data_IF_503407534671
#
_entry.id   IF_503407534671
#
_cell.length_a   1.000
_cell.length_b   1.000
_cell.length_c   1.000
_cell.angle_alpha   90.00
_cell.angle_beta   90.00
_cell.angle_gamma   90.00
#
_symmetry.space_group_name_H-M   'P 1'
#
loop_
_entity.id
_entity.type
_entity.pdbx_description
1 polymer ?
#
# COMPACT_ATOMS: atom_id res chain seq x y z
N UNK A 1 30.78 6.78 2.67
CA UNK A 1 31.67 7.10 1.40
C UNK A 1 30.06 7.87 0.86
N UNK A 2 30.74 8.88 -0.05
CA UNK A 2 30.07 10.32 -0.49
C UNK A 2 28.85 9.67 -1.75
N UNK A 3 27.54 10.28 -1.64
CA UNK A 3 26.49 9.55 -2.63
C UNK A 3 26.97 10.40 -4.24
N UNK A 4 26.92 9.31 -5.15
CA UNK A 4 26.90 9.97 -6.46
C UNK A 4 25.86 10.77 -6.77
N UNK A 5 25.63 11.45 -7.34
CA UNK A 5 24.40 12.01 -7.65
C UNK A 5 24.28 12.65 -9.40
N UNK A 6 25.17 11.99 -9.92
CA UNK A 6 25.21 12.24 -11.77
C UNK A 6 24.33 11.81 -12.28
N UNK A 7 24.26 10.46 -11.82
CA UNK A 7 23.37 9.53 -12.55
C UNK A 7 21.78 10.16 -12.27
N UNK A 8 21.53 10.39 -10.86
CA UNK A 8 20.46 10.98 -10.67
C UNK A 8 20.10 12.59 -11.45
N UNK A 9 20.86 12.85 -11.57
CA UNK A 9 20.87 14.52 -12.31
C UNK A 9 20.65 14.46 -13.75
N UNK A 10 20.98 12.75 -14.23
CA UNK A 10 21.56 13.08 -15.37
C UNK A 10 19.76 12.23 -16.28
N UNK A 11 19.27 11.19 -15.07
CA UNK A 11 17.44 10.77 -15.40
C UNK A 11 16.66 11.70 -15.51
N UNK A 12 16.65 12.76 -14.22
CA UNK A 12 15.81 14.15 -14.12
C UNK A 12 16.15 15.25 -15.30
N UNK A 13 16.99 15.36 -15.88
CA UNK A 13 17.89 15.59 -16.71
C UNK A 13 17.25 15.35 -18.21
N UNK A 14 17.19 14.47 -18.68
CA UNK A 14 16.32 13.54 -19.78
C UNK A 14 14.54 13.68 -19.41
N UNK A 15 13.87 13.47 -18.26
CA UNK A 15 12.79 13.74 -18.26
C UNK A 15 12.52 15.36 -18.42
N UNK A 16 13.01 16.07 -18.02
CA UNK A 16 12.88 17.46 -17.88
C UNK A 16 13.31 17.82 -19.89
N UNK A 17 13.70 17.99 -20.44
CA UNK A 17 14.29 17.70 -21.77
C UNK A 17 13.19 17.05 -22.43
N UNK A 18 12.22 16.06 -21.76
CA UNK A 18 10.96 15.78 -22.98
C UNK A 18 10.19 16.07 -22.38
N UNK A 19 9.80 17.09 -21.85
CA UNK A 19 8.75 17.96 -21.23
C UNK A 19 8.07 17.78 -20.03
N UNK A 20 8.14 17.16 -19.25
CA UNK A 20 8.42 16.71 -17.77
C UNK A 20 8.71 17.98 -16.61
N UNK A 21 7.89 18.08 -15.97
CA UNK A 21 7.99 19.55 -15.26
C UNK A 21 9.24 18.72 -14.17
N UNK A 22 10.27 19.83 -13.64
CA UNK A 22 11.61 19.51 -12.73
C UNK A 22 11.18 18.51 -11.17
N UNK A 23 10.22 19.48 -11.01
CA UNK A 23 9.03 18.58 -9.34
C UNK A 23 8.77 17.28 -9.95
N UNK A 24 7.76 16.79 -11.01
CA UNK A 24 7.59 15.68 -11.47
C UNK A 24 8.46 14.66 -11.45
N UNK A 25 9.50 14.93 -12.12
CA UNK A 25 10.93 13.91 -13.00
C UNK A 25 11.31 13.62 -11.39
N UNK A 26 11.79 14.33 -10.64
CA UNK A 26 12.35 13.79 -9.39
C UNK A 26 11.19 13.28 -8.66
N UNK A 27 10.03 13.60 -8.48
CA UNK A 27 9.19 12.46 -7.84
C UNK A 27 9.32 11.09 -8.32
N UNK A 28 8.99 10.66 -9.98
CA UNK A 28 9.25 9.65 -10.48
C UNK A 28 10.62 8.95 -10.03
N UNK A 29 11.61 9.53 -10.23
CA UNK A 29 13.21 9.38 -9.72
C UNK A 29 12.81 8.75 -8.80
N UNK A 30 12.20 9.39 -7.26
CA UNK A 30 12.34 9.33 -6.07
C UNK A 30 11.75 8.01 -5.91
N UNK A 31 10.46 8.00 -6.47
CA UNK A 31 9.55 6.67 -6.97
C UNK A 31 10.14 5.12 -7.39
N UNK A 32 10.64 5.74 -8.62
CA UNK A 32 11.38 4.45 -9.55
C UNK A 32 12.54 3.87 -8.85
N UNK A 33 13.78 4.69 -8.69
CA UNK A 33 14.75 5.00 -8.23
C UNK A 33 15.59 5.13 -9.51
N UNK A 34 16.85 4.69 -9.54
CA UNK A 34 18.02 4.39 -10.63
C UNK A 34 18.70 3.12 -10.31
N UNK A 35 19.52 2.93 -11.40
CA UNK A 35 20.41 1.62 -11.02
C UNK A 35 20.76 1.50 -10.20
N UNK A 36 21.86 2.53 -9.22
CA UNK A 36 22.43 2.78 -7.96
C UNK A 36 21.95 2.76 -7.04
N UNK A 37 20.69 3.43 -7.13
CA UNK A 37 20.06 3.47 -5.65
C UNK A 37 18.41 3.28 -6.21
N UNK A 38 18.49 1.97 -5.08
CA UNK A 38 16.69 2.02 -4.78
C UNK A 38 15.57 3.34 -5.10
N UNK A 39 14.69 2.59 -5.73
CA UNK A 39 13.42 4.12 -5.20
C UNK A 39 12.48 3.45 -4.37
N UNK A 40 11.35 4.15 -3.85
CA UNK A 40 10.44 3.78 -3.15
C UNK A 40 9.46 2.57 -3.16
N UNK A 41 8.96 2.38 -4.64
CA UNK A 41 8.30 1.60 -5.16
C UNK A 41 8.83 -0.01 -4.67
N UNK A 42 10.12 -0.39 -4.10
CA UNK A 42 10.22 -1.53 -3.62
C UNK A 42 10.07 -1.71 -2.10
N UNK A 43 10.29 -0.92 -1.53
CA UNK A 43 10.36 -0.76 -0.08
C UNK A 43 8.80 -0.70 0.10
N UNK A 44 7.68 -0.32 -0.40
CA UNK A 44 6.24 0.35 -0.78
C UNK A 44 5.68 -1.36 -1.01
N UNK A 45 6.19 -1.58 -1.97
CA UNK A 45 5.95 -3.49 -2.28
C UNK A 45 6.39 -4.51 -1.02
N UNK A 46 7.68 -4.43 -0.65
CA UNK A 46 7.35 -4.97 0.63
C UNK A 46 6.73 -4.94 1.89
N UNK A 47 6.74 -3.82 2.27
CA UNK A 47 6.09 -3.37 3.39
C UNK A 47 4.29 -3.91 2.81
N UNK A 48 3.77 -3.98 1.98
CA UNK A 48 2.71 -4.25 1.57
C UNK A 48 2.70 -5.74 1.56
N UNK A 49 3.22 -6.61 1.11
CA UNK A 49 3.28 -7.80 1.45
C UNK A 49 3.50 -8.12 3.01
N UNK A 50 4.39 -7.36 3.34
CA UNK A 50 4.07 -8.17 4.83
C UNK A 50 3.19 -7.65 5.62
N UNK A 51 2.54 -6.97 5.15
CA UNK A 51 1.07 -5.91 6.11
C UNK A 51 0.23 -8.02 5.62
N UNK A 52 0.11 -7.95 4.21
CA UNK A 52 -0.79 -9.21 3.66
C UNK A 52 -0.36 -10.12 4.61
N UNK A 53 1.07 -10.81 4.84
CA UNK A 53 1.44 -11.78 5.72
C UNK A 53 0.84 -11.62 7.08
N UNK A 54 0.76 -10.40 7.55
CA UNK A 54 0.45 -10.11 8.84
C UNK A 54 -1.16 -10.31 9.29
N UNK A 55 -1.87 -9.86 7.63
CA UNK A 55 -3.14 -10.12 8.09
C UNK A 55 -3.38 -11.84 8.39
N UNK A 56 -3.08 -12.33 7.41
CA UNK A 56 -3.34 -13.70 7.05
C UNK A 56 -2.44 -14.81 8.21
N UNK A 57 -1.71 -14.46 9.04
CA UNK A 57 -1.13 -14.65 10.03
C UNK A 57 -1.59 -14.56 11.12
N UNK A 58 -2.28 -13.39 11.51
CA UNK A 58 -3.33 -13.34 12.78
C UNK A 58 -4.47 -13.67 12.55
N UNK A 59 -4.66 -14.20 11.41
CA UNK A 59 -6.33 -14.72 11.70
C UNK A 59 -7.54 -13.73 11.81
N UNK A 60 -7.16 -12.48 11.32
CA UNK A 60 -8.58 -11.41 11.60
C UNK A 60 -9.58 -11.60 10.92
N UNK A 61 -9.43 -12.69 9.81
CA UNK A 61 -10.18 -12.75 9.04
C UNK A 61 -11.43 -14.05 9.40
N UNK A 62 -10.89 -14.89 10.09
CA UNK A 62 -11.79 -15.95 10.73
C UNK A 62 -12.09 -15.56 11.68
N UNK A 63 -11.65 -14.65 12.77
CA UNK A 63 -12.71 -13.95 14.29
C UNK A 63 -13.33 -13.12 13.93
N UNK A 64 -13.02 -12.22 12.52
CA UNK A 64 -14.30 -11.13 11.39
C UNK A 64 -15.32 -11.77 11.47
N UNK A 65 -14.64 -13.14 10.34
CA UNK A 65 -16.35 -13.75 9.99
C UNK A 65 -16.98 -14.09 10.81
N UNK A 66 -16.65 -15.07 12.32
CA UNK A 66 -17.28 -15.74 13.12
C UNK A 66 -18.42 -14.51 14.40
N UNK A 67 -17.54 -13.38 13.94
CA UNK A 67 -18.15 -12.17 14.87
C UNK A 67 -19.07 -11.49 14.05
N UNK A 68 -19.04 -11.65 12.21
CA UNK A 68 -19.99 -11.08 11.71
C UNK A 68 -21.14 -12.01 12.12
N UNK A 69 -20.89 -13.48 11.92
CA UNK A 69 -22.26 -14.81 12.05
C UNK A 69 -23.04 -14.41 12.83
N UNK A 70 -22.19 -14.46 14.30
CA UNK A 70 -23.02 -14.10 15.54
C UNK A 70 -23.26 -12.57 15.71
N UNK A 71 -23.25 -11.85 14.98
CA UNK A 71 -24.18 -10.54 14.81
C UNK A 71 -25.38 -10.45 13.67
N UNK A 72 -25.11 -11.66 12.52
CA UNK A 72 -26.14 -11.53 11.81
C UNK A 72 -27.51 -12.22 12.80
N UNK A 73 -26.88 -13.37 13.45
CA UNK A 73 -27.78 -14.58 13.97
C UNK A 73 -28.64 -13.50 15.05
N UNK A 74 -27.89 -12.79 15.90
CA UNK A 74 -28.31 -11.64 16.92
C UNK A 74 -29.44 -10.55 16.44
N UNK A 75 -28.93 -10.40 15.03
CA UNK A 75 -30.43 -9.09 14.49
C UNK A 75 -31.50 -10.04 14.00
N UNK A 76 -31.14 -11.19 13.87
CA UNK A 76 -32.58 -12.31 12.82
C UNK A 76 -33.19 -12.39 13.80
N UNK A 77 -32.81 -12.84 15.33
CA UNK A 77 -33.53 -13.19 16.74
C UNK A 77 -34.26 -12.18 16.61
N UNK A 78 -33.54 -10.71 17.03
CA UNK A 78 -34.12 -9.19 17.42
C UNK A 78 -35.75 -9.46 16.41
N UNK A 79 -35.63 -9.03 15.45
CA UNK A 79 -36.37 -8.78 14.23
C UNK A 79 -37.75 -10.08 14.43
N UNK A 80 -37.38 -11.33 14.67
CA UNK A 80 -38.48 -12.22 14.50
C UNK A 80 -38.98 -12.11 15.97
N UNK A 81 -38.96 -11.58 17.27
CA UNK A 81 -39.10 -10.85 18.37
C UNK A 81 -40.29 -10.20 18.25
N UNK A 82 -39.41 -8.53 17.38
CA UNK A 82 -40.13 -7.44 16.88
C UNK A 82 -41.54 -8.18 15.91
N UNK A 83 -41.28 -8.93 15.28
CA UNK A 83 -42.45 -9.51 14.46
C UNK A 83 -43.81 -10.15 14.73
N UNK A 84 -43.23 -10.49 16.43
CA UNK A 84 -44.26 -11.76 17.26
C UNK A 84 -44.97 -10.26 18.86
N UNK A 85 -44.26 -8.94 18.51
CA UNK A 85 -45.31 -8.22 19.38
C UNK A 85 -45.94 -7.53 18.34
#
# INVERSE_FOLDING_TARGET
PPVDLREALEAIGQDVMEGTSPRRALSEMLRRGTKNMPGADKPAAEANRRRRELLQRNNLDGTLADIKKLLDEAVLAERKELARA
#
